data_IF_734394927004
#
_entry.id   IF_734394927004
#
_cell.length_a   1.000
_cell.length_b   1.000
_cell.length_c   1.000
_cell.angle_alpha   90.00
_cell.angle_beta   90.00
_cell.angle_gamma   90.00
#
_symmetry.space_group_name_H-M   'P 1'
#
loop_
_entity.id
_entity.type
_entity.pdbx_description
1 polymer ?
#
# COMPACT_ATOMS: atom_id res chain seq x y z
N UNK A 1 -2.17 -17.71 -8.25
CA UNK A 1 -1.16 -16.90 -7.63
C UNK A 1 0.07 -17.01 -6.72
N UNK A 2 1.20 -16.94 -7.27
CA UNK A 2 2.48 -16.91 -6.40
C UNK A 2 2.51 -15.80 -5.43
N UNK A 3 3.12 -15.92 -4.16
CA UNK A 3 3.40 -14.61 -3.03
C UNK A 3 4.20 -14.41 -3.77
N UNK A 4 4.13 -12.62 -3.47
CA UNK A 4 4.69 -11.84 -3.68
C UNK A 4 6.41 -12.15 -2.70
N UNK A 5 7.29 -11.91 -3.26
CA UNK A 5 8.53 -11.46 -2.21
C UNK A 5 8.47 -10.38 -1.34
N UNK A 6 9.22 -10.39 -0.09
CA UNK A 6 8.53 -9.26 0.55
C UNK A 6 9.78 -8.57 0.28
N UNK A 7 11.26 -8.72 -0.72
CA UNK A 7 12.00 -7.67 -0.94
C UNK A 7 11.17 -6.74 -2.36
N UNK A 8 10.62 -7.44 -3.01
CA UNK A 8 9.47 -6.91 -4.36
C UNK A 8 8.40 -6.14 -3.75
N UNK A 9 7.76 -5.93 -2.54
CA UNK A 9 6.62 -5.64 -1.50
C UNK A 9 6.86 -3.96 -2.05
N UNK A 10 5.82 -3.45 -2.71
CA UNK A 10 5.83 -1.75 -2.38
C UNK A 10 5.31 -1.21 -1.54
N UNK A 11 4.75 -2.36 -0.52
CA UNK A 11 3.88 -1.81 0.14
C UNK A 11 4.52 -2.12 1.95
N UNK A 12 5.98 -2.37 1.50
CA UNK A 12 7.02 -1.79 2.99
C UNK A 12 7.04 -0.55 3.09
N UNK A 13 6.89 0.24 1.68
CA UNK A 13 7.62 1.81 1.28
C UNK A 13 6.25 2.25 2.43
N UNK A 14 4.79 2.37 1.97
CA UNK A 14 3.96 2.43 2.61
C UNK A 14 4.06 2.35 4.34
N UNK A 15 4.17 1.34 4.85
CA UNK A 15 4.01 0.34 6.34
C UNK A 15 5.56 1.40 6.75
N UNK A 16 6.08 2.27 6.19
CA UNK A 16 7.54 3.16 7.14
C UNK A 16 6.76 4.15 7.26
N UNK A 17 5.74 4.76 6.42
CA UNK A 17 5.78 6.65 6.72
C UNK A 17 4.27 6.40 6.86
N UNK A 18 3.86 7.94 7.49
CA UNK A 18 2.21 8.62 7.68
C UNK A 18 1.54 8.62 6.47
N UNK A 19 0.55 8.34 5.98
CA UNK A 19 -0.61 8.72 5.12
C UNK A 19 -0.15 8.17 3.59
N UNK A 20 -0.73 8.69 2.89
CA UNK A 20 -0.50 8.07 1.59
C UNK A 20 1.00 7.46 0.86
N UNK A 21 1.55 6.74 0.45
CA UNK A 21 2.48 6.54 -0.39
C UNK A 21 2.15 6.50 -1.48
N UNK A 22 2.50 7.35 -2.65
CA UNK A 22 2.40 7.67 -3.98
C UNK A 22 3.33 7.56 -5.01
N UNK A 23 3.62 6.80 -5.79
CA UNK A 23 4.32 6.48 -7.12
C UNK A 23 3.57 6.87 -8.32
N UNK A 24 3.44 7.79 -9.02
CA UNK A 24 3.19 7.90 -10.30
C UNK A 24 3.41 7.42 -11.03
N UNK A 25 4.74 7.00 -11.45
CA UNK A 25 5.61 6.25 -12.06
C UNK A 25 6.58 5.03 -11.39
N UNK A 26 6.28 3.67 -11.24
CA UNK A 26 7.70 2.87 -10.61
C UNK A 26 8.73 2.81 -11.43
N UNK A 27 8.32 3.14 -12.78
CA UNK A 27 9.87 2.89 -13.67
C UNK A 27 10.63 3.94 -13.28
N UNK A 28 10.23 5.15 -12.92
CA UNK A 28 11.28 6.36 -12.94
C UNK A 28 11.08 6.60 -11.33
N UNK A 29 10.94 5.54 -10.11
CA UNK A 29 11.19 5.94 -9.27
C UNK A 29 12.75 4.90 -8.85
N UNK A 30 13.53 5.38 -8.43
CA UNK A 30 14.71 5.14 -8.24
C UNK A 30 14.98 3.70 -7.49
N UNK A 31 14.10 3.29 -6.45
CA UNK A 31 14.17 2.26 -5.86
C UNK A 31 13.21 0.64 -6.02
N UNK A 32 12.16 1.42 -7.32
CA UNK A 32 11.32 0.20 -8.09
C UNK A 32 12.04 0.17 -9.39
N UNK A 33 12.80 1.04 -9.91
CA UNK A 33 12.86 1.04 -11.74
C UNK A 33 13.49 -0.58 -11.68
N UNK A 34 14.28 -0.99 -10.94
CA UNK A 34 14.62 -2.56 -11.06
C UNK A 34 14.00 -3.38 -10.21
N UNK A 35 13.04 -3.37 -9.43
CA UNK A 35 12.24 -4.07 -9.40
C UNK A 35 11.25 -5.12 -10.49
N UNK A 36 11.51 -7.03 -9.80
CA UNK A 36 11.62 -7.11 -10.75
C UNK A 36 9.76 -7.44 -11.38
N UNK A 37 9.10 -6.83 -10.47
CA UNK A 37 7.66 -6.71 -10.72
C UNK A 37 7.40 -5.15 -11.67
N UNK A 38 8.34 -4.45 -11.80
CA UNK A 38 8.25 -3.25 -12.61
C UNK A 38 9.30 -3.51 -14.12
N UNK A 39 10.74 -3.61 -13.91
CA UNK A 39 11.51 -4.25 -15.09
C UNK A 39 10.97 -5.33 -15.47
N UNK A 40 10.71 -6.29 -15.12
CA UNK A 40 9.98 -7.51 -15.58
C UNK A 40 9.08 -7.75 -15.75
N UNK A 41 7.92 -8.77 -16.40
CA UNK A 41 6.25 -9.45 -16.01
C UNK A 41 5.89 -8.59 -14.34
N UNK A 42 5.15 -8.13 -14.24
CA UNK A 42 4.05 -7.94 -15.20
C UNK A 42 3.71 -6.26 -15.23
N UNK A 43 5.14 -5.92 -15.03
CA UNK A 43 5.52 -4.13 -15.73
C UNK A 43 4.20 -3.57 -14.98
N UNK A 44 4.38 -3.49 -13.72
CA UNK A 44 3.26 -2.16 -12.98
C UNK A 44 3.95 -0.61 -13.10
N UNK A 45 3.27 -0.06 -12.94
CA UNK A 45 3.57 1.33 -13.16
C UNK A 45 3.28 2.52 -12.34
N UNK A 46 1.90 2.10 -11.52
CA UNK A 46 1.31 2.83 -10.51
C UNK A 46 1.52 2.47 -9.45
N UNK A 47 1.82 2.82 -7.99
CA UNK A 47 0.93 1.95 -6.97
C UNK A 47 0.71 3.50 -5.97
N UNK A 48 -0.49 3.17 -5.00
CA UNK A 48 -0.86 4.17 -4.24
C UNK A 48 -1.02 3.85 -2.71
N UNK A 49 -0.38 3.26 -1.41
CA UNK A 49 -0.68 2.70 -0.92
C UNK A 49 -1.05 3.66 0.89
N UNK A 50 -2.24 3.58 1.62
CA UNK A 50 -2.37 4.21 2.59
C UNK A 50 -1.93 2.87 3.67
N UNK A 51 -1.61 3.47 4.97
CA UNK A 51 -0.91 2.01 6.12
C UNK A 51 -2.65 1.99 6.94
N UNK A 52 -2.58 0.66 7.32
CA UNK A 52 -3.20 -0.11 7.75
C UNK A 52 -2.83 -0.05 9.59
N UNK A 53 -3.57 0.10 10.52
CA UNK A 53 -3.10 0.38 12.03
C UNK A 53 -3.52 -0.72 12.79
N UNK A 54 -2.91 -1.52 13.48
CA UNK A 54 -3.66 -2.20 14.66
C UNK A 54 -4.15 -0.91 15.56
N UNK A 55 -4.60 -1.29 17.16
CA UNK A 55 -4.73 -0.49 18.45
C UNK A 55 -3.70 0.37 19.02
N UNK A 56 -2.45 -0.42 18.98
CA UNK A 56 -1.22 0.34 19.34
C UNK A 56 -0.48 1.22 18.45
N UNK A 57 -1.79 1.56 16.88
CA UNK A 57 -0.66 2.37 16.31
C UNK A 57 0.41 2.13 15.31
N UNK A 58 0.87 0.62 15.46
CA UNK A 58 1.68 0.05 14.48
C UNK A 58 0.92 -0.18 12.82
N UNK A 59 1.48 0.31 11.75
CA UNK A 59 1.21 -0.29 10.26
C UNK A 59 1.81 -1.97 10.27
N UNK A 60 0.30 -2.78 10.10
CA UNK A 60 0.57 -3.94 9.92
C UNK A 60 0.73 -4.62 8.50
N UNK A 61 -0.14 -3.48 7.53
CA UNK A 61 0.45 -3.46 6.52
C UNK A 61 -0.56 -2.62 5.41
N UNK A 62 -1.15 -2.18 4.49
CA UNK A 62 -1.75 -1.40 4.02
C UNK A 62 -2.99 -1.83 2.69
N UNK A 63 -3.54 -1.15 2.39
CA UNK A 63 -5.12 -0.51 1.51
C UNK A 63 -4.23 -0.20 0.24
N UNK A 64 -4.09 -0.63 -0.82
CA UNK A 64 -3.22 -0.39 -2.04
C UNK A 64 -3.87 -0.58 -3.67
N UNK A 65 -3.48 0.67 -4.11
CA UNK A 65 -3.92 0.44 -5.39
C UNK A 65 -2.72 0.55 -6.74
N UNK A 66 -2.72 -0.62 -7.60
CA UNK A 66 -1.32 -0.32 -8.43
C UNK A 66 -2.37 -1.05 -9.95
N UNK A 67 -1.43 -0.44 -10.55
CA UNK A 67 -1.96 -0.10 -12.23
C UNK A 67 -0.53 -0.23 -13.19
N UNK A 68 -1.00 -0.68 -14.57
CA UNK A 68 -0.15 -0.96 -15.18
C UNK A 68 0.25 -0.03 -16.59
N UNK A 69 -0.68 1.28 -16.06
CA UNK A 69 -0.09 2.81 -16.43
C UNK A 69 0.07 3.89 -15.60
N UNK A 70 1.50 4.58 -15.67
CA UNK A 70 1.24 6.00 -14.73
C UNK A 70 -0.02 6.49 -14.38
N UNK A 71 -0.10 6.83 -13.09
CA UNK A 71 -1.22 7.60 -12.60
C UNK A 71 -0.38 8.50 -11.95
N UNK A 72 -1.72 9.84 -11.32
CA UNK A 72 -2.01 10.35 -10.19
C UNK A 72 -3.30 10.38 -9.28
N UNK A 73 -3.21 9.79 -8.34
CA UNK A 73 -5.34 10.35 -7.65
C UNK A 73 -5.50 11.85 -7.27
N UNK A 74 -6.27 11.99 -7.75
CA UNK A 74 -6.96 13.45 -7.38
C UNK A 74 -7.27 13.43 -5.92
N UNK A 75 -7.79 14.50 -5.49
CA UNK A 75 -7.91 14.73 -3.67
C UNK A 75 -9.11 13.97 -3.30
N UNK A 76 -9.83 13.47 -4.28
CA UNK A 76 -10.92 12.82 -3.69
C UNK A 76 -10.72 11.77 -3.55
N UNK A 77 -10.02 10.84 -4.84
CA UNK A 77 -9.65 9.20 -4.54
C UNK A 77 -8.59 9.09 -3.74
N UNK A 78 -7.17 10.32 -2.99
CA UNK A 78 -6.81 10.08 -2.18
C UNK A 78 -7.53 9.76 -0.61
N UNK A 79 -8.93 10.78 -0.56
CA UNK A 79 -9.36 10.80 1.02
C UNK A 79 -10.49 9.57 0.95
N UNK A 80 -10.51 9.02 -0.56
CA UNK A 80 -10.93 7.47 -0.44
C UNK A 80 -10.18 6.87 -0.25
N UNK A 81 -9.17 6.47 -0.43
CA UNK A 81 -8.02 5.40 0.06
C UNK A 81 -7.58 5.80 1.29
N UNK A 82 -7.57 7.02 1.98
CA UNK A 82 -7.61 6.96 3.63
C UNK A 82 -8.75 6.37 4.23
N UNK A 83 -9.61 6.30 3.48
CA UNK A 83 -11.17 6.01 4.14
C UNK A 83 -11.63 4.51 4.41
N UNK A 84 -10.60 4.21 3.09
CA UNK A 84 -10.58 2.41 2.75
C UNK A 84 -9.54 1.61 3.95
N UNK A 85 -8.38 2.40 4.05
CA UNK A 85 -7.55 1.94 5.17
C UNK A 85 -7.90 2.18 6.84
N UNK A 86 -8.74 3.23 6.98
CA UNK A 86 -8.97 3.52 8.31
C UNK A 86 -10.17 2.23 8.62
N UNK A 87 -11.24 2.15 7.67
CA UNK A 87 -12.16 1.31 7.89
C UNK A 87 -11.77 -0.05 8.22
N UNK A 88 -10.36 -0.98 7.44
CA UNK A 88 -9.43 -1.82 7.90
C UNK A 88 -9.32 -2.04 8.92
N UNK A 89 -8.23 -0.96 9.18
CA UNK A 89 -8.06 -0.61 10.23
C UNK A 89 -8.97 -0.91 11.96
N UNK A 90 -10.20 -0.14 11.26
CA UNK A 90 -11.13 -0.13 12.67
C UNK A 90 -11.24 -1.82 12.85
N UNK A 91 -12.25 -2.04 12.18
CA UNK A 91 -11.84 -4.42 11.99
C UNK A 91 -10.71 -4.81 12.18
N UNK A 92 -9.40 -4.18 12.27
CA UNK A 92 -8.41 -5.05 12.43
C UNK A 92 -8.45 -5.15 14.61
N UNK A 93 -8.55 -3.57 14.51
CA UNK A 93 -8.94 -3.18 16.10
C UNK A 93 -9.87 -3.76 16.85
N UNK A 94 -11.03 -4.22 16.17
CA UNK A 94 -12.22 -4.70 16.58
C UNK A 94 -11.88 -6.30 17.49
N UNK A 95 -11.28 -6.55 15.63
CA UNK A 95 -11.23 -8.58 16.26
C UNK A 95 -9.79 -8.61 17.05
N UNK A 96 -8.82 -7.82 17.39
CA UNK A 96 -7.99 -7.69 18.65
C UNK A 96 -8.61 -8.01 19.47
N UNK A 97 -9.49 -6.46 19.93
CA UNK A 97 -10.47 -6.48 21.37
C UNK A 97 -11.32 -7.98 21.68
N UNK A 98 -11.82 -8.63 20.75
CA UNK A 98 -12.92 -10.03 20.70
C UNK A 98 -11.32 -10.84 21.01
N UNK A 99 -10.38 -10.92 20.66
CA UNK A 99 -9.54 -12.40 20.83
C UNK A 99 -8.96 -12.03 22.04
N UNK A 100 -8.94 -11.22 23.20
CA UNK A 100 -8.44 -10.28 24.03
C UNK A 100 -9.60 -10.80 25.33
N UNK A 101 -10.48 -11.51 24.71
CA UNK A 101 -11.99 -11.18 25.67
C UNK A 101 -12.23 -12.63 26.31
#
# INVERSE_FOLDING_TARGET
>A
MVETPRSWAFCNHTVLQKGIFEVRDLKEHPSFALNPAVADAPHFRFYAGAPVYDPDGFALGSICVIDFRPRQLDKSQKRTLLELAAIASDEVKLRDVMAKS
#
